data_IF_196639711433
#
_entry.id   IF_196639711433
#
_cell.length_a   1.000
_cell.length_b   1.000
_cell.length_c   1.000
_cell.angle_alpha   90.00
_cell.angle_beta   90.00
_cell.angle_gamma   90.00
#
_symmetry.space_group_name_H-M   'P 1'
#
loop_
_entity.id
_entity.type
_entity.pdbx_description
1 polymer ?
#
# COMPACT_ATOMS: atom_id res chain seq x y z
N UNK A 1 77.93 4.31 -6.38
CA UNK A 1 78.91 3.91 -5.07
C UNK A 1 77.52 4.88 -3.85
N UNK A 2 77.82 4.32 -2.42
CA UNK A 2 78.40 2.82 -1.85
C UNK A 2 77.83 2.74 -0.48
N UNK A 3 77.40 1.57 0.40
CA UNK A 3 76.82 1.11 0.95
C UNK A 3 77.79 1.96 2.45
N UNK A 4 77.21 1.33 3.62
CA UNK A 4 76.11 0.57 4.42
C UNK A 4 75.28 1.49 4.80
N UNK A 5 74.39 0.66 5.95
CA UNK A 5 73.99 -0.41 6.88
C UNK A 5 72.72 -0.63 6.60
N UNK A 6 71.77 -2.05 7.19
CA UNK A 6 71.79 -2.58 8.42
C UNK A 6 72.01 -2.18 9.85
N UNK A 7 71.52 -3.32 10.97
CA UNK A 7 70.81 -4.67 10.61
C UNK A 7 69.84 -4.45 12.19
N UNK A 8 69.16 -6.01 12.25
CA UNK A 8 68.33 -6.55 13.17
C UNK A 8 67.10 -5.78 13.67
N UNK A 9 65.96 -6.63 13.95
CA UNK A 9 65.94 -8.30 13.76
C UNK A 9 64.66 -8.61 15.09
N UNK A 10 63.72 -9.22 14.81
CA UNK A 10 62.48 -9.85 15.42
C UNK A 10 61.28 -10.08 14.71
N UNK A 11 60.92 -11.24 14.22
CA UNK A 11 59.55 -11.69 14.00
C UNK A 11 59.38 -13.12 13.70
N UNK A 12 58.30 -13.40 14.68
CA UNK A 12 57.16 -14.56 13.86
C UNK A 12 55.97 -14.01 13.62
N UNK A 13 55.37 -14.60 12.11
CA UNK A 13 55.43 -15.54 11.48
C UNK A 13 54.51 -16.91 12.81
N UNK A 14 53.03 -16.90 11.86
CA UNK A 14 52.29 -17.40 10.89
C UNK A 14 50.86 -17.48 11.23
N UNK A 15 49.47 -18.00 10.58
CA UNK A 15 49.90 -18.00 9.43
C UNK A 15 48.36 -16.84 9.00
N UNK A 16 47.61 -16.26 8.07
CA UNK A 16 47.17 -16.74 6.35
C UNK A 16 46.66 -17.91 5.95
N UNK A 17 45.96 -17.35 5.54
CA UNK A 17 44.86 -17.49 4.40
C UNK A 17 44.07 -16.51 4.04
N UNK A 18 43.60 -15.64 3.14
CA UNK A 18 43.02 -16.37 1.66
C UNK A 18 41.93 -17.27 1.08
N UNK A 19 40.42 -16.83 0.69
CA UNK A 19 40.55 -15.59 -0.63
C UNK A 19 39.38 -14.79 -0.07
N UNK A 20 39.21 -13.24 -0.61
CA UNK A 20 38.98 -12.94 -2.21
C UNK A 20 37.45 -13.82 -3.03
N UNK A 21 36.34 -13.44 -3.20
CA UNK A 21 36.24 -12.09 -3.97
C UNK A 21 34.71 -11.68 -3.47
N UNK A 22 34.55 -10.61 -4.41
CA UNK A 22 33.37 -9.75 -4.24
C UNK A 22 31.99 -10.49 -5.10
N UNK A 23 31.03 -9.99 -4.29
CA UNK A 23 29.86 -10.32 -4.86
C UNK A 23 28.60 -9.04 -4.03
N UNK A 24 27.38 -8.42 -4.82
CA UNK A 24 26.83 -7.48 -4.44
C UNK A 24 25.16 -7.55 -4.94
N UNK A 25 23.96 -7.84 -3.87
CA UNK A 25 22.53 -8.03 -4.10
C UNK A 25 22.04 -7.07 -2.49
N UNK A 26 21.53 -5.91 -2.63
CA UNK A 26 20.44 -5.40 -3.58
C UNK A 26 18.65 -5.70 -3.18
N UNK A 27 18.38 -4.80 -2.87
CA UNK A 27 17.44 -4.92 -2.72
C UNK A 27 16.85 -5.41 -0.88
N UNK A 28 16.09 -3.61 -0.34
CA UNK A 28 15.78 -3.58 0.94
C UNK A 28 14.54 -3.90 1.21
N UNK A 29 14.28 -4.57 2.26
CA UNK A 29 12.88 -4.60 2.96
C UNK A 29 13.10 -3.40 4.29
N UNK A 30 11.53 -3.06 4.88
CA UNK A 30 11.91 -2.27 5.82
C UNK A 30 11.68 -0.82 5.82
N UNK A 31 10.66 -0.13 5.18
CA UNK A 31 10.40 1.31 5.37
C UNK A 31 9.18 2.10 6.03
N UNK A 32 9.00 0.48 7.29
CA UNK A 32 7.61 0.88 7.83
C UNK A 32 7.62 1.01 9.29
N UNK A 33 8.10 1.65 10.27
CA UNK A 33 7.94 2.06 11.90
C UNK A 33 8.26 3.58 11.96
N UNK A 34 8.46 4.23 10.99
CA UNK A 34 8.83 5.63 11.50
C UNK A 34 7.90 6.97 10.49
N UNK A 35 6.50 6.60 10.32
CA UNK A 35 5.34 7.69 10.65
C UNK A 35 5.08 8.04 12.04
N UNK A 36 5.33 8.05 12.97
CA UNK A 36 5.09 8.50 14.00
C UNK A 36 5.73 9.49 15.07
N UNK A 37 7.56 8.96 14.95
CA UNK A 37 8.15 9.49 16.06
C UNK A 37 8.71 11.37 15.90
N UNK A 38 8.06 11.53 14.12
CA UNK A 38 8.17 12.53 13.80
C UNK A 38 7.09 13.54 14.49
N UNK A 39 6.20 13.28 15.49
CA UNK A 39 5.02 14.60 16.16
C UNK A 39 5.51 15.14 17.64
N UNK A 40 6.67 14.33 18.55
CA UNK A 40 7.44 15.32 18.97
C UNK A 40 6.59 15.46 20.63
N UNK A 41 6.34 13.88 20.82
CA UNK A 41 5.79 13.89 22.29
C UNK A 41 6.58 12.74 23.28
N UNK A 42 7.55 13.54 23.60
CA UNK A 42 8.12 13.39 24.59
C UNK A 42 7.47 13.09 26.10
N UNK A 43 7.37 11.69 26.21
CA UNK A 43 6.98 10.71 27.44
C UNK A 43 7.31 10.83 28.86
N UNK A 44 7.66 12.35 29.42
CA UNK A 44 7.80 12.37 30.77
C UNK A 44 7.44 13.48 31.63
N UNK A 45 6.89 14.09 32.79
CA UNK A 45 6.34 13.08 34.12
C UNK A 45 4.78 13.08 34.06
N UNK A 46 4.62 11.75 34.79
CA UNK A 46 2.64 12.17 35.65
C UNK A 46 3.59 11.82 36.89
N UNK A 47 3.05 12.80 37.73
CA UNK A 47 3.17 13.11 39.23
C UNK A 47 2.53 14.56 39.50
N UNK A 48 2.06 15.07 40.73
CA UNK A 48 1.63 16.01 41.29
C UNK A 48 1.16 17.38 40.32
N UNK A 49 -0.09 16.95 40.49
CA UNK A 49 -0.76 18.41 41.25
C UNK A 49 -2.11 17.32 41.92
N UNK A 50 -2.17 17.57 43.52
CA UNK A 50 -3.58 17.31 44.25
C UNK A 50 -4.39 18.46 44.95
N UNK A 51 -5.17 18.42 44.91
CA UNK A 51 -5.90 18.95 45.80
C UNK A 51 -6.14 20.37 45.02
N UNK A 52 -7.82 20.77 44.50
CA UNK A 52 -8.11 22.33 44.58
C UNK A 52 -9.62 22.13 44.75
N UNK A 53 -10.57 22.44 45.91
CA UNK A 53 -12.14 22.30 45.96
C UNK A 53 -12.24 23.41 45.99
N UNK A 54 -13.22 24.30 45.63
CA UNK A 54 -14.45 25.20 45.69
C UNK A 54 -14.34 26.18 44.22
N UNK A 55 -15.43 27.28 43.75
CA UNK A 55 -16.81 27.19 44.52
C UNK A 55 -17.39 26.89 43.20
N UNK A 56 -18.98 26.54 43.43
CA UNK A 56 -20.19 27.24 42.77
C UNK A 56 -20.61 28.33 43.25
N UNK A 57 -20.66 29.13 42.26
CA UNK A 57 -21.74 30.19 41.64
C UNK A 57 -21.67 30.50 40.29
N UNK A 58 -22.85 30.93 39.78
CA UNK A 58 -22.87 32.32 38.86
C UNK A 58 -23.24 31.89 37.65
N UNK A 59 -24.49 31.98 37.08
CA UNK A 59 -24.88 32.92 35.97
C UNK A 59 -24.95 31.96 34.64
N UNK A 60 -25.89 31.17 33.88
CA UNK A 60 -26.70 31.94 32.27
C UNK A 60 -25.75 32.87 31.55
N UNK A 61 -25.25 32.86 30.81
CA UNK A 61 -25.91 33.15 28.90
C UNK A 61 -24.93 32.23 28.24
N UNK A 62 -25.56 31.86 27.07
CA UNK A 62 -24.60 31.12 25.95
C UNK A 62 -26.46 31.11 24.86
N UNK A 63 -26.26 32.28 24.06
CA UNK A 63 -27.23 32.72 23.02
C UNK A 63 -27.68 31.47 21.68
N UNK A 64 -28.81 31.00 21.89
CA UNK A 64 -28.86 30.09 20.47
C UNK A 64 -29.45 31.18 19.46
N UNK A 65 -27.61 31.28 19.00
CA UNK A 65 -28.12 31.71 17.16
C UNK A 65 -28.05 30.97 16.34
N UNK A 66 -29.66 30.53 16.27
CA UNK A 66 -29.90 29.87 14.97
C UNK A 66 -29.98 30.93 14.44
N UNK A 67 -29.38 30.43 12.86
CA UNK A 67 -29.15 30.88 11.66
C UNK A 67 -30.09 30.34 10.76
N UNK A 68 -31.21 30.79 10.39
CA UNK A 68 -31.90 30.94 9.38
C UNK A 68 -31.80 30.84 8.01
N UNK A 69 -31.21 30.01 7.53
CA UNK A 69 -30.64 30.27 6.25
C UNK A 69 -32.08 30.53 5.20
N UNK A 70 -32.31 31.53 4.45
CA UNK A 70 -33.44 31.49 3.61
C UNK A 70 -33.64 30.60 2.14
N UNK A 71 -34.47 30.12 2.38
CA UNK A 71 -34.78 29.12 0.98
C UNK A 71 -35.17 29.58 -0.02
N UNK A 72 -34.36 30.16 -1.01
CA UNK A 72 -34.32 30.19 -2.25
C UNK A 72 -33.70 29.34 -3.18
N UNK A 73 -33.58 28.02 -2.44
CA UNK A 73 -33.39 26.63 -3.08
C UNK A 73 -33.99 26.16 -4.73
N UNK A 74 -33.28 26.50 -5.76
CA UNK A 74 -33.60 25.52 -6.88
C UNK A 74 -33.69 24.47 -6.43
N UNK A 75 -34.61 23.37 -6.99
CA UNK A 75 -34.15 21.93 -6.56
C UNK A 75 -33.46 21.40 -7.20
N UNK A 76 -32.24 21.19 -6.53
CA UNK A 76 -31.12 20.44 -6.70
C UNK A 76 -31.01 19.10 -6.87
N UNK A 77 -31.06 18.12 -7.81
CA UNK A 77 -31.93 16.79 -7.50
C UNK A 77 -30.63 15.99 -6.43
N UNK A 78 -31.17 15.10 -5.63
CA UNK A 78 -30.62 14.44 -4.43
C UNK A 78 -29.76 13.32 -5.19
N UNK A 79 -28.83 13.19 -6.36
CA UNK A 79 -28.21 12.16 -6.89
C UNK A 79 -27.29 11.13 -5.66
N UNK A 80 -27.79 10.37 -5.97
CA UNK A 80 -27.61 9.26 -4.63
C UNK A 80 -25.68 9.02 -5.02
N UNK A 81 -25.43 8.59 -4.03
CA UNK A 81 -23.55 8.14 -4.32
C UNK A 81 -23.99 6.50 -5.44
N UNK A 82 -22.96 6.34 -6.06
CA UNK A 82 -22.98 5.36 -6.90
C UNK A 82 -21.66 4.36 -6.13
N UNK A 83 -21.71 3.66 -5.83
CA UNK A 83 -20.39 2.31 -5.95
C UNK A 83 -20.14 1.24 -6.76
N UNK A 84 -18.86 1.67 -7.66
CA UNK A 84 -18.76 1.12 -8.61
C UNK A 84 -17.57 0.49 -8.84
N UNK A 85 -17.50 -0.87 -9.02
CA UNK A 85 -16.23 -2.29 -8.72
C UNK A 85 -15.04 -1.51 -9.98
N UNK A 86 -14.34 -1.77 -9.58
CA UNK A 86 -12.81 -1.35 -10.57
C UNK A 86 -12.01 -2.80 -11.26
N UNK A 87 -12.58 -3.38 -12.51
CA UNK A 87 -11.56 -4.51 -13.41
C UNK A 87 -10.03 -3.90 -13.14
N UNK A 88 -9.13 -4.14 -12.21
CA UNK A 88 -8.01 -3.96 -12.32
C UNK A 88 -6.91 -5.25 -13.34
N UNK A 89 -5.54 -4.38 -13.87
CA UNK A 89 -4.82 -5.63 -14.28
C UNK A 89 -4.51 -6.70 -14.04
N UNK A 90 -4.48 -7.81 -14.44
CA UNK A 90 -4.03 -9.24 -13.90
C UNK A 90 -2.75 -9.12 -13.06
N UNK A 91 -1.94 -8.78 -13.60
CA UNK A 91 -0.29 -8.50 -12.19
C UNK A 91 -0.54 -7.07 -11.37
N UNK A 92 -1.78 -6.47 -11.19
CA UNK A 92 -1.68 -5.27 -10.34
C UNK A 92 -1.28 -5.48 -8.96
N UNK A 93 -1.82 -6.92 -8.56
CA UNK A 93 -1.26 -7.15 -7.22
C UNK A 93 0.21 -7.26 -6.70
N UNK A 94 0.46 -6.82 -5.98
CA UNK A 94 2.36 -7.25 -5.87
C UNK A 94 2.65 -8.89 -5.63
N UNK A 95 1.29 -9.53 -5.31
CA UNK A 95 1.28 -11.15 -4.43
C UNK A 95 0.92 -11.50 -6.03
N UNK A 96 0.12 -11.08 -7.09
CA UNK A 96 -0.48 -11.24 -8.45
C UNK A 96 -1.65 -11.72 -8.07
N UNK A 97 -2.56 -10.97 -7.04
CA UNK A 97 -3.52 -11.76 -7.13
C UNK A 97 -4.68 -11.45 -8.09
N UNK A 98 -5.82 -12.20 -8.47
CA UNK A 98 -6.15 -12.30 -9.54
C UNK A 98 -7.37 -11.09 -9.51
N UNK A 99 -7.71 -10.27 -10.89
CA UNK A 99 -8.76 -9.57 -10.68
C UNK A 99 -9.64 -8.92 -9.98
N UNK A 100 -10.54 -10.27 -9.77
CA UNK A 100 -11.60 -10.97 -8.66
C UNK A 100 -11.64 -11.21 -7.60
N UNK A 101 -10.69 -11.19 -7.12
CA UNK A 101 -9.88 -11.45 -5.77
C UNK A 101 -9.42 -9.94 -4.81
N UNK A 102 -9.35 -9.02 -5.53
CA UNK A 102 -9.30 -7.93 -4.85
C UNK A 102 -10.18 -6.71 -4.93
N UNK A 103 -10.12 -6.36 -3.80
CA UNK A 103 -11.11 -4.77 -3.62
C UNK A 103 -10.29 -3.63 -4.09
N UNK A 104 -10.90 -3.05 -5.36
CA UNK A 104 -11.29 -2.19 -5.55
C UNK A 104 -12.46 -1.38 -6.32
N UNK A 105 -12.45 -0.23 -5.87
CA UNK A 105 -14.19 0.67 -6.65
C UNK A 105 -14.05 2.04 -5.76
N UNK A 106 -14.79 2.81 -7.04
CA UNK A 106 -14.86 4.22 -6.61
C UNK A 106 -16.39 4.22 -6.32
N UNK A 107 -16.32 5.56 -5.62
CA UNK A 107 -17.82 6.24 -5.03
C UNK A 107 -17.93 7.48 -5.87
N UNK A 108 -19.05 7.73 -6.72
CA UNK A 108 -19.57 8.69 -6.66
C UNK A 108 -20.53 9.91 -6.09
N UNK A 109 -20.41 10.78 -6.30
CA UNK A 109 -21.15 12.50 -5.91
C UNK A 109 -20.90 12.04 -4.01
N UNK A 110 -19.77 11.20 -3.70
CA UNK A 110 -19.87 11.03 -2.36
C UNK A 110 -19.64 12.03 -1.25
N UNK A 111 -19.34 13.41 -1.44
CA UNK A 111 -19.02 14.55 -1.46
C UNK A 111 -19.57 15.68 -2.28
N UNK A 112 -20.15 16.62 -2.06
CA UNK A 112 -20.04 17.83 -2.81
C UNK A 112 -19.52 18.43 -2.60
N UNK A 113 -19.04 19.76 -3.40
CA UNK A 113 -18.57 21.10 -3.61
C UNK A 113 -17.99 21.74 -2.36
N UNK A 114 -19.01 21.96 -1.63
CA UNK A 114 -18.69 22.92 -0.58
C UNK A 114 -18.05 22.23 0.15
N UNK A 115 -18.65 20.60 0.85
CA UNK A 115 -17.94 19.48 1.55
C UNK A 115 -16.23 19.37 0.91
N UNK A 116 -16.10 19.20 -0.33
CA UNK A 116 -14.47 19.27 -0.44
C UNK A 116 -13.91 20.50 -0.37
N UNK A 117 -14.59 21.92 -0.43
CA UNK A 117 -13.99 22.98 -0.03
C UNK A 117 -13.39 22.98 1.20
N UNK A 118 -14.35 22.69 2.16
CA UNK A 118 -14.12 22.75 3.61
C UNK A 118 -13.05 21.62 4.13
N UNK A 119 -12.90 20.68 3.37
CA UNK A 119 -11.80 20.26 3.34
C UNK A 119 -10.54 21.12 3.16
N UNK A 120 -10.14 21.70 1.99
CA UNK A 120 -9.53 21.99 1.39
C UNK A 120 -9.30 23.40 2.46
N UNK A 121 -10.06 24.11 2.96
CA UNK A 121 -10.19 24.95 4.28
C UNK A 121 -9.03 24.81 5.39
N UNK A 122 -9.72 23.76 5.71
CA UNK A 122 -8.52 22.91 6.87
C UNK A 122 -7.15 22.49 6.75
N UNK A 123 -6.93 22.59 5.07
CA UNK A 123 -5.68 21.83 4.96
C UNK A 123 -4.71 23.15 4.50
N UNK A 124 -3.46 23.75 5.58
CA UNK A 124 -2.91 24.57 5.79
C UNK A 124 -1.40 23.89 5.66
N UNK A 125 -0.44 25.07 5.39
CA UNK A 125 1.35 24.70 5.30
C UNK A 125 1.21 23.56 4.19
N UNK A 126 1.23 23.10 3.07
CA UNK A 126 1.57 22.26 2.40
C UNK A 126 3.02 22.28 1.46
N UNK A 127 3.50 21.17 2.28
CA UNK A 127 4.74 21.18 1.94
C UNK A 127 5.72 19.88 1.22
N UNK A 128 6.41 20.20 0.69
CA UNK A 128 7.10 18.86 0.17
C UNK A 128 7.92 18.08 1.38
N UNK A 129 7.99 16.46 1.06
CA UNK A 129 8.53 15.70 2.10
C UNK A 129 9.97 15.42 2.40
N UNK A 130 10.65 16.22 2.84
CA UNK A 130 12.12 16.56 2.96
C UNK A 130 12.95 15.22 3.71
N UNK A 131 12.10 14.71 4.61
CA UNK A 131 12.97 13.93 5.55
C UNK A 131 11.60 12.71 5.67
N UNK A 132 12.64 11.47 5.17
CA UNK A 132 11.59 9.90 6.01
C UNK A 132 12.11 9.71 7.04
N UNK A 133 12.22 8.34 7.90
CA UNK A 133 12.80 7.90 8.91
C UNK A 133 13.20 6.30 8.47
N UNK A 134 14.13 5.90 9.43
CA UNK A 134 14.22 4.34 9.41
C UNK A 134 14.70 4.13 10.09
N UNK A 135 14.57 2.80 10.25
CA UNK A 135 14.53 1.90 11.79
C UNK A 135 15.41 0.71 11.30
N UNK A 136 16.30 0.81 12.24
CA UNK A 136 17.11 -0.71 11.91
C UNK A 136 17.06 -1.51 12.43
N UNK A 137 17.58 -2.51 11.98
CA UNK A 137 17.06 -4.24 12.48
C UNK A 137 16.55 -4.06 14.32
N UNK A 138 17.38 -3.14 15.04
CA UNK A 138 17.49 -3.66 16.65
C UNK A 138 16.20 -2.71 17.12
N UNK A 139 15.18 -2.38 16.13
CA UNK A 139 13.72 -1.55 16.42
C UNK A 139 14.35 -0.06 16.89
N UNK A 140 15.69 0.47 16.09
CA UNK A 140 15.79 1.80 16.57
C UNK A 140 15.98 2.82 15.73
N UNK A 141 14.51 3.81 16.00
CA UNK A 141 14.17 4.47 14.57
C UNK A 141 14.99 6.55 14.51
N UNK A 142 15.74 6.37 13.28
CA UNK A 142 16.04 7.52 13.34
C UNK A 142 15.84 8.31 12.16
N UNK A 143 16.14 9.36 12.30
CA UNK A 143 15.41 10.56 10.76
C UNK A 143 16.28 10.51 9.87
N UNK A 144 15.96 10.07 8.27
CA UNK A 144 16.94 10.07 7.31
C UNK A 144 16.48 11.19 6.24
N UNK A 145 16.95 12.40 6.29
CA UNK A 145 16.92 13.47 4.76
C UNK A 145 16.88 12.64 3.72
N UNK A 146 15.71 12.66 2.86
CA UNK A 146 15.78 12.50 1.90
C UNK A 146 16.33 12.86 0.42
N UNK A 147 16.90 12.54 -0.46
CA UNK A 147 18.38 12.76 -1.31
C UNK A 147 17.64 13.67 -2.09
N UNK A 148 16.25 13.20 -2.50
CA UNK A 148 15.24 14.06 -3.65
C UNK A 148 13.91 13.65 -2.61
N UNK A 149 13.47 14.74 -2.69
CA UNK A 149 12.04 15.05 -1.79
C UNK A 149 11.15 14.58 -2.60
N UNK A 150 10.01 13.95 -1.90
CA UNK A 150 8.59 13.29 -2.60
C UNK A 150 8.37 14.31 -3.39
N UNK A 151 8.08 13.94 -4.61
CA UNK A 151 7.71 14.79 -5.67
C UNK A 151 6.22 15.59 -5.67
N UNK A 152 5.50 15.71 -4.83
CA UNK A 152 4.36 16.43 -4.52
C UNK A 152 4.51 17.04 -3.09
N UNK A 153 3.40 17.89 -3.17
CA UNK A 153 3.04 18.89 -1.57
C UNK A 153 2.30 18.17 -1.12
N UNK A 154 2.01 17.80 0.80
CA UNK A 154 1.67 17.85 1.52
C UNK A 154 0.95 18.22 2.61
N UNK A 155 -0.05 18.81 3.10
CA UNK A 155 -0.55 19.05 4.37
C UNK A 155 -1.54 17.90 5.43
N UNK A 156 -1.12 17.95 6.22
CA UNK A 156 -1.42 17.01 7.69
C UNK A 156 -1.86 17.31 9.06
N UNK A 157 -3.11 16.90 9.07
CA UNK A 157 -3.81 17.37 10.28
C UNK A 157 -4.70 15.91 10.76
N UNK A 158 -5.19 16.31 11.97
CA UNK A 158 -5.91 15.39 12.68
C UNK A 158 -7.31 16.24 12.86
N UNK A 159 -8.87 16.06 12.92
CA UNK A 159 -9.73 16.84 12.45
C UNK A 159 -10.92 16.03 13.06
N UNK A 160 -11.19 15.33 14.11
CA UNK A 160 -11.91 14.29 14.50
C UNK A 160 -13.43 14.24 14.22
N UNK A 161 -14.01 15.69 13.90
CA UNK A 161 -15.30 15.77 13.50
C UNK A 161 -15.44 15.54 11.95
N UNK A 162 -14.44 15.76 11.18
CA UNK A 162 -14.44 15.25 9.77
C UNK A 162 -13.65 14.03 9.49
N UNK A 163 -12.97 13.00 10.11
CA UNK A 163 -13.00 11.57 10.10
C UNK A 163 -14.40 11.02 10.89
N UNK A 164 -15.12 11.31 11.47
CA UNK A 164 -16.44 10.62 12.06
C UNK A 164 -16.91 10.81 11.04
N UNK A 165 -17.78 11.76 10.51
CA UNK A 165 -18.23 12.48 9.48
C UNK A 165 -18.28 11.85 8.17
N UNK A 166 -16.80 11.76 7.91
CA UNK A 166 -16.39 10.84 6.44
C UNK A 166 -16.51 9.27 6.65
N UNK A 167 -16.06 9.13 7.76
CA UNK A 167 -16.50 6.89 8.15
C UNK A 167 -17.88 6.74 8.60
N UNK A 168 -18.74 7.66 8.71
CA UNK A 168 -19.97 7.79 9.15
C UNK A 168 -20.78 7.43 7.92
N UNK A 169 -20.51 8.29 6.77
CA UNK A 169 -21.09 8.32 5.53
C UNK A 169 -20.41 7.16 4.29
N UNK A 170 -18.96 6.67 4.79
CA UNK A 170 -18.28 5.91 3.94
C UNK A 170 -18.79 4.35 4.43
N UNK A 171 -18.76 3.91 5.47
CA UNK A 171 -18.37 2.87 6.42
C UNK A 171 -20.18 2.09 5.37
N UNK A 172 -21.45 2.09 5.33
CA UNK A 172 -22.26 1.45 4.76
C UNK A 172 -22.24 1.13 3.92
N UNK A 173 -21.63 2.49 2.62
CA UNK A 173 -21.36 2.07 1.26
C UNK A 173 -20.43 1.01 1.22
N UNK A 174 -19.18 0.98 2.06
CA UNK A 174 -18.09 0.03 1.55
C UNK A 174 -18.31 -1.82 2.09
N UNK A 175 -18.86 -1.43 3.25
CA UNK A 175 -18.88 -3.04 3.57
C UNK A 175 -19.30 -4.08 3.08
N UNK A 176 -20.72 -3.76 2.12
CA UNK A 176 -21.19 -5.19 1.25
C UNK A 176 -20.37 -5.35 -0.14
N UNK A 177 -19.09 -4.52 0.08
CA UNK A 177 -17.69 -4.48 -1.13
C UNK A 177 -16.44 -4.97 -0.84
N UNK A 178 -16.35 -5.11 0.40
CA UNK A 178 -15.43 -6.05 1.49
C UNK A 178 -15.27 -7.02 1.96
N UNK A 179 -16.60 -7.52 2.24
CA UNK A 179 -16.77 -8.63 2.79
C UNK A 179 -15.60 -10.14 2.15
N UNK A 180 -14.84 -10.50 1.40
CA UNK A 180 -13.72 -11.64 0.77
C UNK A 180 -12.70 -10.69 1.25
N UNK A 181 -12.25 -9.66 1.01
CA UNK A 181 -11.02 -9.00 1.18
C UNK A 181 -11.21 -9.11 3.13
N UNK A 182 -11.90 -9.07 3.64
CA UNK A 182 -11.75 -9.53 5.47
C UNK A 182 -11.71 -10.94 5.38
N UNK A 183 -11.99 -11.63 4.88
CA UNK A 183 -12.02 -13.18 4.69
C UNK A 183 -10.20 -13.30 4.29
N UNK A 184 -10.17 -13.19 3.55
CA UNK A 184 -8.64 -13.55 2.22
C UNK A 184 -7.83 -12.52 2.83
N UNK A 185 -7.82 -11.55 4.09
CA UNK A 185 -6.37 -11.25 4.75
C UNK A 185 -6.60 -11.12 5.99
N UNK A 186 -7.70 -12.28 6.35
CA UNK A 186 -8.38 -12.41 7.73
C UNK A 186 -8.27 -11.30 9.01
N UNK A 187 -8.40 -10.08 8.67
CA UNK A 187 -8.33 -9.02 9.57
C UNK A 187 -9.59 -8.90 10.26
N UNK A 188 -10.02 -8.30 11.12
CA UNK A 188 -10.94 -7.97 12.00
C UNK A 188 -11.88 -7.51 11.39
N UNK A 189 -12.53 -6.39 11.74
CA UNK A 189 -13.88 -5.89 11.12
C UNK A 189 -12.79 -3.94 10.96
N UNK A 190 -13.43 -3.61 9.83
CA UNK A 190 -13.03 -2.32 9.85
C UNK A 190 -13.66 -1.03 11.14
N UNK A 191 -12.81 -0.27 11.56
CA UNK A 191 -13.69 0.48 12.75
C UNK A 191 -13.24 2.32 12.64
N UNK A 192 -12.61 2.47 11.47
CA UNK A 192 -12.53 3.51 11.39
C UNK A 192 -11.46 4.17 10.23
N UNK A 193 -11.54 5.30 9.97
CA UNK A 193 -10.66 5.91 9.16
C UNK A 193 -9.13 6.30 9.68
N UNK A 194 -8.09 6.03 9.23
CA UNK A 194 -6.77 7.21 9.61
C UNK A 194 -7.31 8.48 10.20
N UNK A 195 -6.98 8.84 11.57
CA UNK A 195 -7.34 9.88 12.30
C UNK A 195 -6.13 11.16 11.85
N UNK A 196 -5.16 10.58 11.31
CA UNK A 196 -4.05 11.69 10.48
C UNK A 196 -4.26 11.63 8.80
N UNK A 197 -5.37 12.60 8.76
CA UNK A 197 -5.63 13.05 7.60
C UNK A 197 -4.53 13.89 6.74
N UNK A 198 -4.52 13.78 5.38
CA UNK A 198 -3.00 14.02 4.16
C UNK A 198 -4.13 14.14 3.28
N UNK A 199 -3.88 15.87 3.02
CA UNK A 199 -4.34 16.35 1.72
C UNK A 199 -2.84 16.37 0.85
N UNK A 200 -3.05 15.93 -0.07
CA UNK A 200 -1.97 15.68 -0.96
C UNK A 200 -2.18 16.84 -2.10
N UNK A 201 -1.15 17.64 -2.53
CA UNK A 201 -1.06 18.65 -3.43
C UNK A 201 0.03 18.13 -4.56
N UNK A 202 -0.70 18.12 -5.69
CA UNK A 202 0.23 17.98 -7.37
C UNK A 202 -0.12 18.87 -8.26
N UNK A 203 1.21 19.82 -8.57
CA UNK A 203 1.24 21.22 -9.28
C UNK A 203 1.85 21.13 -10.49
N UNK A 204 0.97 21.30 -11.56
CA UNK A 204 1.61 20.95 -13.19
C UNK A 204 3.24 21.98 -13.50
N UNK A 205 3.09 22.96 -12.62
CA UNK A 205 4.10 24.43 -12.95
C UNK A 205 5.41 23.53 -12.09
N UNK A 206 5.53 23.14 -10.89
CA UNK A 206 6.74 22.45 -10.38
C UNK A 206 7.15 20.82 -10.64
N UNK A 207 5.99 19.96 -11.76
CA UNK A 207 6.15 19.57 -12.06
C UNK A 207 6.13 17.99 -11.28
N UNK A 208 5.34 18.22 -10.35
CA UNK A 208 4.64 17.32 -9.39
C UNK A 208 4.01 15.81 -10.14
N UNK A 209 4.86 15.01 -9.56
CA UNK A 209 4.64 13.52 -9.73
C UNK A 209 3.84 12.48 -8.74
N UNK A 210 3.46 11.42 -9.37
CA UNK A 210 3.25 10.12 -8.37
C UNK A 210 3.30 8.96 -9.03
N UNK A 211 4.61 8.44 -8.75
CA UNK A 211 5.17 7.63 -9.90
C UNK A 211 4.62 6.21 -9.48
N UNK A 212 4.77 4.84 -10.12
CA UNK A 212 4.34 4.02 -9.66
C UNK A 212 4.82 2.55 -8.22
N UNK A 213 3.77 2.62 -7.63
CA UNK A 213 4.42 2.13 -6.32
C UNK A 213 3.23 1.10 -5.77
N UNK A 214 3.26 0.36 -4.73
CA UNK A 214 2.59 0.05 -3.65
C UNK A 214 2.22 1.16 -2.74
N UNK A 215 0.99 0.72 -1.61
CA UNK A 215 1.20 1.79 -0.90
C UNK A 215 0.86 1.23 0.66
N UNK A 216 1.78 2.09 1.88
CA UNK A 216 2.10 1.05 2.76
C UNK A 216 1.26 1.27 3.80
N UNK A 217 1.49 -0.10 4.61
CA UNK A 217 0.29 -0.16 5.82
C UNK A 217 0.89 0.59 6.89
N UNK A 218 -0.14 1.40 8.04
CA UNK A 218 0.21 1.96 8.80
C UNK A 218 -0.56 1.56 10.29
N UNK A 219 0.47 1.14 11.22
CA UNK A 219 0.15 0.53 12.28
C UNK A 219 -0.49 1.42 13.82
N UNK A 220 -1.38 1.76 14.30
CA UNK A 220 -1.56 2.54 15.22
C UNK A 220 -2.33 1.73 16.26
N UNK A 221 -2.15 2.46 17.43
CA UNK A 221 -2.43 2.22 18.71
C UNK A 221 -3.81 1.48 18.57
N UNK A 222 -4.15 0.36 19.36
CA UNK A 222 -5.75 -0.02 20.01
C UNK A 222 -5.69 0.47 21.51
N UNK A 223 -7.27 0.32 22.05
CA UNK A 223 -7.55 0.27 23.61
C UNK A 223 -7.40 -0.75 24.26
N UNK A 224 -7.48 -1.86 23.18
CA UNK A 224 -6.58 -3.65 23.17
C UNK A 224 -5.40 -3.78 23.44
N UNK A 225 -4.69 -4.28 24.31
CA UNK A 225 -2.71 -4.08 24.63
C UNK A 225 -2.61 -4.86 23.65
N UNK A 226 -3.00 -6.15 23.24
CA UNK A 226 -2.66 -7.20 22.20
C UNK A 226 -3.36 -7.29 21.24
N UNK A 227 -3.69 -5.80 20.23
CA UNK A 227 -4.07 -5.53 18.82
C UNK A 227 -3.69 -4.66 18.53
N UNK A 228 -3.43 -4.35 16.95
CA UNK A 228 -3.28 -3.48 16.74
C UNK A 228 -4.29 -3.11 15.60
N UNK A 229 -4.41 -1.70 15.48
CA UNK A 229 -5.53 -0.90 14.30
C UNK A 229 -4.35 -0.62 13.25
N UNK A 230 -4.50 -1.78 11.78
CA UNK A 230 -3.70 -2.32 11.29
C UNK A 230 -4.36 -0.95 9.53
N UNK A 231 -4.18 -0.59 8.72
CA UNK A 231 -4.06 -0.21 7.29
C UNK A 231 -4.10 -0.70 6.49
N UNK A 232 -5.35 -1.34 5.62
CA UNK A 232 -5.02 -2.26 4.56
C UNK A 232 -5.74 -2.08 3.44
N UNK A 233 -6.94 -0.89 3.36
CA UNK A 233 -7.51 -0.14 2.29
C UNK A 233 -6.42 1.79 2.21
N UNK A 234 -6.34 1.79 1.52
CA UNK A 234 -6.02 3.05 0.89
C UNK A 234 -7.54 3.60 0.41
N UNK A 235 -7.78 5.08 0.59
CA UNK A 235 -9.43 5.66 0.72
C UNK A 235 -8.42 6.82 -0.11
N UNK A 236 -9.18 7.13 -1.42
CA UNK A 236 -8.49 8.56 -1.73
C UNK A 236 -10.11 9.33 -2.26
N UNK A 237 -10.17 10.81 -1.87
CA UNK A 237 -11.32 11.71 -1.92
C UNK A 237 -10.42 12.49 -2.42
N UNK A 238 -10.94 12.72 -4.13
CA UNK A 238 -10.49 13.98 -5.15
C UNK A 238 -11.24 15.11 -4.97
N UNK A 239 -10.73 16.41 -4.32
CA UNK A 239 -11.33 17.41 -3.95
C UNK A 239 -11.56 18.64 -4.63
N UNK A 240 -11.28 18.60 -5.79
CA UNK A 240 -11.04 18.95 -7.26
C UNK A 240 -11.62 18.77 -8.36
N UNK A 241 -12.02 18.82 -9.71
CA UNK A 241 -12.45 19.10 -10.88
C UNK A 241 -11.18 18.43 -11.77
N UNK A 242 -11.19 17.55 -12.06
CA UNK A 242 -10.03 16.80 -13.23
C UNK A 242 -10.63 16.79 -14.76
N UNK A 243 -9.74 16.39 -15.59
CA UNK A 243 -10.47 16.17 -17.23
C UNK A 243 -10.48 17.35 -17.67
N UNK A 244 -9.87 18.76 -17.45
CA UNK A 244 -9.59 19.87 -18.69
C UNK A 244 -10.46 21.10 -17.98
N UNK A 245 -10.92 20.77 -16.40
CA UNK A 245 -11.73 21.53 -15.68
C UNK A 245 -10.81 22.54 -14.72
N UNK A 246 -10.44 22.16 -13.90
CA UNK A 246 -9.25 22.79 -12.71
C UNK A 246 -7.96 22.53 -12.80
N UNK A 247 -7.92 21.23 -13.46
CA UNK A 247 -6.44 20.37 -14.29
C UNK A 247 -6.80 19.71 -14.94
N UNK A 248 -5.98 18.81 -15.57
CA UNK A 248 -5.94 17.81 -16.82
C UNK A 248 -4.57 16.91 -16.47
N UNK A 249 -5.25 15.66 -17.36
CA UNK A 249 -3.98 14.61 -16.77
C UNK A 249 -4.17 14.38 -15.28
N UNK A 250 -3.68 13.85 -14.64
CA UNK A 250 -3.96 13.12 -12.90
C UNK A 250 -4.84 12.42 -12.75
N UNK A 251 -5.30 11.96 -13.92
CA UNK A 251 -5.74 10.48 -13.38
C UNK A 251 -4.91 9.47 -12.65
N UNK A 252 -6.27 8.40 -11.44
CA UNK A 252 -4.85 7.62 -11.05
C UNK A 252 -5.31 6.29 -11.80
N UNK A 253 -3.86 5.24 -11.92
CA UNK A 253 -4.02 4.27 -12.65
C UNK A 253 -3.74 3.37 -11.85
N UNK A 254 -4.25 1.99 -12.46
CA UNK A 254 -4.07 0.73 -11.79
C UNK A 254 -2.57 0.18 -12.84
N UNK A 255 -1.79 -0.38 -12.79
CA UNK A 255 -0.98 -0.86 -13.31
C UNK A 255 -0.53 -2.11 -13.06
N UNK A 256 0.42 -2.91 -14.67
CA UNK A 256 0.64 -4.32 -14.14
C UNK A 256 2.07 -3.73 -13.63
N UNK A 257 2.62 -4.80 -12.49
CA UNK A 257 3.48 -4.23 -11.81
C UNK A 257 4.81 -5.11 -12.19
N UNK A 258 4.51 -6.17 -13.36
CA UNK A 258 5.63 -6.78 -13.90
C UNK A 258 5.83 -6.10 -15.27
N UNK A 259 5.02 -5.52 -15.64
CA UNK A 259 5.54 -4.32 -16.79
C UNK A 259 4.36 -3.05 -16.66
N UNK A 260 4.64 -2.04 -16.02
CA UNK A 260 4.31 -0.85 -15.84
C UNK A 260 4.11 -0.08 -17.78
N UNK A 261 4.78 -0.12 -18.28
CA UNK A 261 4.61 0.12 -19.36
C UNK A 261 3.29 -0.42 -20.70
N UNK A 262 2.70 -1.57 -19.85
CA UNK A 262 1.95 -2.34 -21.00
C UNK A 262 0.16 -1.21 -20.90
N UNK A 263 -0.23 -1.30 -21.66
CA UNK A 263 -1.52 -0.70 -22.51
C UNK A 263 -2.73 -1.26 -21.97
N UNK A 264 -2.60 -1.92 -20.54
CA UNK A 264 -3.96 -2.69 -20.20
C UNK A 264 -4.21 -2.02 -18.59
N UNK A 265 -4.18 -0.68 -18.32
CA UNK A 265 -3.93 0.03 -17.55
C UNK A 265 -5.33 0.89 -17.04
N UNK A 266 -6.10 0.41 -15.88
CA UNK A 266 -7.29 0.66 -15.21
C UNK A 266 -7.43 1.88 -14.83
N UNK A 267 -8.41 3.09 -15.17
CA UNK A 267 -7.83 4.54 -15.34
C UNK A 267 -9.28 4.90 -14.40
N UNK A 268 -8.60 6.03 -13.77
CA UNK A 268 -10.09 6.75 -12.65
C UNK A 268 -9.50 8.40 -12.52
N UNK A 269 -10.64 8.84 -13.80
CA UNK A 269 -10.96 10.14 -13.69
C UNK A 269 -11.08 10.71 -12.59
N UNK A 270 -10.17 12.15 -12.15
CA UNK A 270 -11.04 13.04 -11.09
C UNK A 270 -11.86 13.76 -11.28
N UNK A 271 -13.27 13.46 -10.12
CA UNK A 271 -14.16 14.41 -10.36
C UNK A 271 -14.45 14.52 -9.04
N UNK A 272 -14.41 15.95 -8.43
CA UNK A 272 -14.81 16.82 -6.94
C UNK A 272 -15.70 16.12 -6.10
N UNK A 273 -15.06 15.45 -5.48
CA UNK A 273 -15.89 14.35 -4.65
C UNK A 273 -16.73 12.84 -4.98
N UNK A 274 -15.81 12.27 -5.58
CA UNK A 274 -15.72 11.14 -6.07
C UNK A 274 -14.20 10.63 -5.12
N UNK A 275 -14.75 9.09 -4.49
CA UNK A 275 -13.69 8.47 -4.18
C UNK A 275 -13.16 7.19 -4.48
N UNK A 276 -12.06 6.79 -4.26
CA UNK A 276 -11.19 5.57 -4.81
C UNK A 276 -11.15 4.78 -3.51
N UNK A 277 -11.57 4.06 -3.31
CA UNK A 277 -11.26 2.49 -2.47
C UNK A 277 -10.32 1.55 -3.09
N UNK A 278 -9.09 0.98 -2.39
CA UNK A 278 -8.49 0.23 -3.00
C UNK A 278 -7.53 -0.74 -1.96
N UNK A 279 -7.27 -1.91 -2.02
CA UNK A 279 -6.26 -2.40 -1.23
C UNK A 279 -4.58 -1.83 -1.45
N UNK A 280 -4.00 -1.69 -0.21
CA UNK A 280 -2.57 -1.14 -0.49
C UNK A 280 -1.43 -1.76 -1.25
N UNK A 281 -2.23 -3.47 -1.62
CA UNK A 281 -1.45 -4.59 -2.33
C UNK A 281 -1.58 -3.88 -3.63
N UNK A 282 -2.30 -2.87 -4.54
CA UNK A 282 -2.87 -2.64 -5.88
C UNK A 282 -1.68 -1.49 -6.56
N UNK A 283 -0.79 -2.35 -7.28
CA UNK A 283 0.70 -1.22 -7.96
C UNK A 283 -0.37 -0.43 -9.10
N UNK A 284 0.05 0.98 -8.15
CA UNK A 284 -0.80 2.33 -8.93
C UNK A 284 0.16 3.60 -9.09
N UNK A 285 -0.36 4.63 -9.80
CA UNK A 285 0.36 5.70 -10.22
C UNK A 285 -0.67 6.77 -10.07
N UNK A 286 0.06 8.42 -10.24
CA UNK A 286 -0.90 9.19 -11.07
C UNK A 286 -0.37 9.75 -12.22
N UNK A 287 -1.15 10.02 -13.46
CA UNK A 287 -0.51 10.76 -14.37
C UNK A 287 0.02 11.99 -14.48
N UNK A 288 1.08 12.24 -14.42
CA UNK A 288 1.18 13.67 -14.81
C UNK A 288 0.23 14.69 -15.23
N UNK A 289 0.29 15.80 -14.40
CA UNK A 289 -0.41 16.99 -14.65
C UNK A 289 0.58 17.76 -15.98
N UNK A 290 -0.99 18.04 -17.03
CA UNK A 290 -0.46 19.11 -18.02
C UNK A 290 -0.93 20.61 -17.82
N UNK A 291 -1.88 20.83 -17.07
CA UNK A 291 -1.90 21.98 -16.53
C UNK A 291 -2.75 21.83 -14.72
N UNK A 292 -2.59 23.14 -14.51
CA UNK A 292 -3.08 23.39 -13.07
C UNK A 292 -2.46 22.62 -11.99
N UNK A 293 -3.30 22.02 -10.93
CA UNK A 293 -3.34 21.58 -9.81
C UNK A 293 -4.41 20.59 -8.97
N UNK A 294 -4.49 19.57 -9.01
CA UNK A 294 -4.52 18.20 -8.45
C UNK A 294 -4.63 18.26 -6.70
N UNK A 295 -5.70 18.35 -6.25
CA UNK A 295 -5.85 18.18 -4.74
C UNK A 295 -6.93 17.13 -4.19
N UNK A 296 -6.08 16.08 -3.39
CA UNK A 296 -6.73 14.74 -3.13
C UNK A 296 -6.65 14.62 -1.14
N UNK A 297 -7.68 14.96 -0.50
CA UNK A 297 -8.02 13.92 0.51
C UNK A 297 -7.17 12.12 0.28
N UNK A 298 -6.05 11.67 1.42
CA UNK A 298 -6.10 10.70 1.69
C UNK A 298 -5.62 10.05 2.91
N UNK A 299 -6.64 9.00 2.95
CA UNK A 299 -6.78 8.34 4.26
C UNK A 299 -6.85 6.83 4.08
N UNK A 300 -6.89 6.59 4.81
CA UNK A 300 -6.24 4.81 5.12
C UNK A 300 -7.90 4.08 6.22
N UNK A 301 -8.18 2.87 5.53
CA UNK A 301 -9.24 2.54 6.46
C UNK A 301 -8.28 0.87 7.38
N UNK A 302 -8.64 1.27 8.85
CA UNK A 302 -7.94 0.82 9.89
C UNK A 302 -8.72 -0.35 10.08
N UNK A 303 -8.26 -1.68 10.32
CA UNK A 303 -9.33 -2.93 10.77
C UNK A 303 -8.34 -3.39 11.72
N UNK A 304 -8.99 -3.99 12.67
CA UNK A 304 -8.09 -4.66 13.77
C UNK A 304 -7.51 -6.02 13.66
N UNK A 305 -6.24 -6.16 14.18
CA UNK A 305 -5.16 -7.30 13.50
C UNK A 305 -4.89 -7.76 14.77
N UNK A 306 -4.84 -8.76 15.10
CA UNK A 306 -3.96 -9.57 16.15
C UNK A 306 -2.52 -9.36 16.11
N UNK A 307 -1.74 -9.31 16.99
CA UNK A 307 -0.38 -9.09 16.64
C UNK A 307 0.31 -10.14 16.73
N UNK A 308 -0.55 -11.59 17.22
CA UNK A 308 0.25 -12.98 17.19
C UNK A 308 -0.36 -13.47 15.68
N UNK A 309 -1.06 -13.14 14.97
CA UNK A 309 -1.30 -13.34 14.26
C UNK A 309 -0.28 -13.70 12.99
N UNK A 310 0.51 -14.02 12.63
CA UNK A 310 1.47 -13.47 11.02
C UNK A 310 0.96 -13.80 10.04
N UNK A 311 0.02 -14.37 9.67
CA UNK A 311 -0.68 -14.68 7.97
C UNK A 311 -1.83 -13.97 8.31
N UNK A 312 -1.78 -12.46 8.64
CA UNK A 312 -3.20 -11.55 8.46
C UNK A 312 -2.47 -10.09 7.54
N UNK A 313 -3.17 -9.31 6.93
CA UNK A 313 -3.16 -7.98 6.29
C UNK A 313 -2.73 -8.50 4.68
N UNK A 314 -2.33 -7.28 3.81
CA UNK A 314 -1.71 -7.18 2.52
C UNK A 314 -0.45 -7.18 2.01
N UNK A 315 0.42 -7.46 3.09
CA UNK A 315 1.63 -7.33 2.49
C UNK A 315 2.05 -8.91 3.02
N UNK A 316 1.10 -10.15 2.29
CA UNK A 316 1.46 -11.32 2.12
C UNK A 316 0.66 -12.12 0.93
N UNK A 317 1.16 -12.89 0.50
CA UNK A 317 0.03 -13.65 -0.36
C UNK A 317 -0.63 -13.74 0.25
N UNK A 318 -2.23 -14.10 -0.15
CA UNK A 318 -3.56 -14.64 0.19
C UNK A 318 -3.95 -15.96 -0.70
N UNK A 319 -4.06 -16.91 0.22
CA UNK A 319 -3.85 -18.07 -0.12
C UNK A 319 -3.62 -19.06 0.57
N UNK A 320 -3.72 -19.19 2.04
CA UNK A 320 -3.77 -20.72 2.44
C UNK A 320 -5.08 -21.84 2.35
N UNK A 321 -4.95 -22.18 0.92
CA UNK A 321 -5.78 -23.39 0.70
C UNK A 321 -5.91 -23.92 -0.79
N UNK A 322 -5.00 -23.55 -1.22
CA UNK A 322 -4.84 -25.10 -2.27
C UNK A 322 -5.37 -26.67 -1.04
N UNK A 323 -6.32 -27.43 -1.63
CA UNK A 323 -7.10 -28.13 -0.34
C UNK A 323 -6.21 -28.58 0.88
N UNK A 324 -6.74 -28.25 1.91
CA UNK A 324 -6.36 -29.28 3.31
C UNK A 324 -7.12 -30.35 3.17
N UNK A 325 -6.96 -31.33 1.77
CA UNK A 325 -6.79 -32.46 1.30
C UNK A 325 -5.70 -32.94 1.37
N UNK A 326 -4.78 -33.92 2.18
CA UNK A 326 -3.46 -33.63 1.57
C UNK A 326 -2.84 -34.98 0.53
N UNK A 327 -3.76 -35.03 -0.47
CA UNK A 327 -3.49 -36.07 -1.46
C UNK A 327 -3.64 -35.53 -3.03
N UNK A 328 -3.78 -34.13 -2.82
CA UNK A 328 -4.22 -32.92 -3.99
C UNK A 328 -3.36 -31.49 -3.82
N UNK A 329 -2.13 -31.31 -3.02
CA UNK A 329 -1.02 -30.46 -3.71
C UNK A 329 -0.05 -30.80 -4.47
N UNK A 330 0.04 -30.32 -5.43
CA UNK A 330 1.41 -30.78 -6.31
C UNK A 330 2.59 -30.19 -5.47
N UNK A 331 3.47 -30.79 -4.91
CA UNK A 331 4.35 -30.49 -4.62
C UNK A 331 5.74 -30.12 -5.97
N UNK A 332 5.24 -31.10 -6.90
CA UNK A 332 6.19 -31.24 -8.23
C UNK A 332 5.80 -30.87 -9.84
N UNK A 333 6.56 -30.34 -10.23
CA UNK A 333 6.22 -30.21 -11.87
C UNK A 333 5.56 -31.78 -12.23
N UNK A 334 6.06 -33.20 -12.23
CA UNK A 334 4.99 -34.48 -12.06
C UNK A 334 3.62 -34.09 -12.05
N UNK A 335 3.39 -33.69 -10.58
CA UNK A 335 2.17 -33.68 -9.89
C UNK A 335 1.06 -32.77 -10.49
N UNK A 336 2.34 -31.52 -11.06
CA UNK A 336 1.23 -30.48 -11.57
C UNK A 336 0.68 -31.21 -12.98
N UNK A 337 1.91 -31.45 -13.76
CA UNK A 337 1.43 -31.87 -15.01
C UNK A 337 0.10 -32.88 -14.88
N UNK A 338 -0.08 -33.89 -13.79
CA UNK A 338 -0.86 -34.72 -14.05
C UNK A 338 -2.34 -34.15 -13.42
N UNK A 339 -2.33 -32.94 -12.39
CA UNK A 339 -3.66 -32.46 -11.91
C UNK A 339 -4.11 -31.63 -13.62
N UNK A 340 -3.03 -31.10 -13.92
CA UNK A 340 -3.51 -30.24 -15.57
C UNK A 340 -3.86 -31.49 -16.37
N UNK A 341 -3.54 -32.83 -16.36
CA UNK A 341 -3.84 -33.91 -17.31
C UNK A 341 -2.92 -33.33 -18.60
N UNK A 342 -1.66 -32.89 -18.55
CA UNK A 342 -0.78 -33.13 -19.53
C UNK A 342 -0.47 -33.99 -20.07
N UNK A 343 -0.30 -34.05 -21.58
CA UNK A 343 0.34 -35.31 -22.29
C UNK A 343 1.56 -35.89 -22.00
N UNK A 344 1.74 -37.03 -22.59
CA UNK A 344 3.26 -37.78 -22.26
C UNK A 344 4.15 -37.08 -22.95
N UNK A 345 4.26 -36.15 -24.00
CA UNK A 345 4.83 -35.65 -25.14
C UNK A 345 5.89 -34.49 -23.71
N UNK A 346 4.68 -33.63 -23.33
CA UNK A 346 4.51 -32.72 -22.31
C UNK A 346 5.94 -32.93 -21.04
N UNK A 347 5.36 -34.10 -20.67
CA UNK A 347 5.85 -34.72 -19.48
C UNK A 347 7.29 -35.16 -19.73
N UNK A 348 7.55 -35.83 -21.01
CA UNK A 348 8.84 -36.32 -21.31
C UNK A 348 10.16 -35.05 -21.55
N UNK A 349 9.30 -34.03 -22.04
CA UNK A 349 10.30 -32.44 -22.64
C UNK A 349 10.75 -32.22 -21.39
N UNK A 350 9.89 -31.94 -20.05
CA UNK A 350 10.78 -31.57 -18.87
C UNK A 350 11.20 -32.58 -17.87
N UNK A 351 11.33 -34.10 -18.45
CA UNK A 351 12.28 -35.22 -17.88
C UNK A 351 13.25 -34.97 -18.52
N UNK A 352 13.69 -34.63 -20.30
CA UNK A 352 14.88 -34.36 -21.01
C UNK A 352 15.90 -33.32 -20.50
N UNK A 353 15.14 -32.47 -19.55
CA UNK A 353 15.62 -31.51 -18.73
C UNK A 353 15.82 -30.89 -17.43
N UNK A 354 15.27 -32.55 -16.87
CA UNK A 354 15.55 -32.86 -15.59
C UNK A 354 14.89 -31.88 -14.50
N UNK A 355 13.50 -31.00 -15.06
CA UNK A 355 12.43 -30.26 -14.59
C UNK A 355 11.63 -30.92 -13.82
N UNK A 356 10.81 -32.01 -14.10
CA UNK A 356 9.77 -32.68 -13.89
C UNK A 356 9.58 -33.12 -12.11
N UNK A 357 10.92 -34.04 -11.83
CA UNK A 357 10.70 -34.38 -10.22
C UNK A 357 11.52 -32.61 -9.13
N UNK A 358 11.48 -31.89 -10.00
CA UNK A 358 11.77 -30.58 -9.13
C UNK A 358 10.70 -30.52 -8.03
N UNK A 359 10.95 -30.11 -7.23
CA UNK A 359 9.82 -29.29 -6.41
C UNK A 359 9.52 -27.25 -6.48
N UNK A 360 8.42 -26.90 -6.79
CA UNK A 360 8.47 -26.09 -6.98
C UNK A 360 8.80 -24.42 -6.55
N UNK A 361 9.26 -25.20 -4.89
CA UNK A 361 10.18 -24.10 -4.76
C UNK A 361 11.69 -24.16 -5.38
N UNK A 362 12.06 -25.69 -5.77
CA UNK A 362 13.30 -25.43 -6.39
C UNK A 362 13.14 -25.21 -7.82
N UNK A 363 12.40 -25.14 -8.60
CA UNK A 363 11.91 -24.92 -9.74
C UNK A 363 12.18 -23.50 -9.98
N UNK A 364 11.40 -22.38 -8.97
CA UNK A 364 11.13 -20.93 -8.98
C UNK A 364 12.70 -19.88 -8.28
N UNK A 365 13.06 -20.80 -7.40
CA UNK A 365 14.61 -20.25 -6.51
C UNK A 365 15.36 -19.68 -7.61
N UNK A 366 15.35 -19.75 -9.23
CA UNK A 366 16.01 -18.72 -9.71
C UNK A 366 15.18 -17.70 -10.24
N UNK A 367 14.12 -17.77 -9.96
CA UNK A 367 13.32 -16.60 -10.18
C UNK A 367 12.31 -17.04 -11.55
N UNK A 368 11.05 -16.21 -11.62
CA UNK A 368 10.09 -17.06 -12.18
C UNK A 368 10.55 -16.67 -14.10
N UNK A 369 11.29 -15.69 -13.96
CA UNK A 369 11.57 -15.17 -15.84
C UNK A 369 13.04 -16.36 -16.07
N UNK A 370 13.79 -16.70 -15.34
CA UNK A 370 14.71 -17.77 -15.79
C UNK A 370 13.83 -19.45 -15.93
N UNK A 371 12.39 -19.88 -14.90
CA UNK A 371 11.56 -20.75 -15.34
C UNK A 371 10.97 -20.49 -16.57
N UNK A 372 10.41 -18.95 -16.84
CA UNK A 372 9.49 -19.13 -18.36
C UNK A 372 10.73 -19.10 -19.28
N UNK A 373 12.09 -18.90 -18.94
CA UNK A 373 12.88 -19.36 -20.22
C UNK A 373 13.15 -20.69 -20.33
N UNK A 374 13.18 -21.27 -19.33
CA UNK A 374 13.67 -22.87 -19.36
C UNK A 374 12.20 -23.54 -19.76
N UNK A 375 11.34 -23.16 -19.12
CA UNK A 375 10.07 -23.65 -19.84
C UNK A 375 9.95 -23.88 -21.74
N UNK A 376 9.76 -21.94 -21.93
CA UNK A 376 9.70 -22.09 -23.37
C UNK A 376 10.68 -22.74 -24.25
N UNK A 377 11.66 -23.19 -23.62
CA UNK A 377 13.05 -23.96 -24.36
C UNK A 377 12.18 -25.33 -24.57
N UNK A 378 11.61 -25.83 -23.80
CA UNK A 378 10.86 -27.20 -24.83
C UNK A 378 9.65 -27.43 -24.90
N UNK A 379 8.65 -26.28 -24.04
CA UNK A 379 7.36 -26.40 -24.36
C UNK A 379 6.38 -24.63 -25.00
N UNK A 380 5.49 -25.15 -25.82
CA UNK A 380 5.45 -23.83 -26.41
C UNK A 380 4.98 -22.94 -25.47
N UNK A 381 4.49 -21.90 -25.49
CA UNK A 381 4.13 -20.11 -24.93
C UNK A 381 3.22 -20.66 -23.91
N UNK A 382 2.14 -21.32 -24.54
CA UNK A 382 0.70 -21.19 -24.39
C UNK A 382 0.70 -22.22 -22.68
N UNK A 383 0.80 -23.66 -23.22
CA UNK A 383 1.48 -24.43 -22.47
C UNK A 383 2.29 -24.29 -21.56
N UNK A 384 3.25 -23.61 -21.44
CA UNK A 384 4.30 -23.50 -20.78
C UNK A 384 3.92 -21.62 -19.57
N UNK A 385 3.25 -21.05 -20.05
CA UNK A 385 2.04 -19.54 -19.10
C UNK A 385 1.21 -20.52 -18.63
N UNK A 386 0.30 -21.38 -18.91
CA UNK A 386 -0.78 -22.69 -17.84
C UNK A 386 0.08 -23.22 -17.18
N UNK A 387 1.14 -23.62 -17.02
CA UNK A 387 2.06 -24.72 -16.42
C UNK A 387 2.60 -24.16 -15.09
N UNK A 388 3.41 -22.47 -16.00
CA UNK A 388 3.70 -21.37 -14.62
C UNK A 388 3.00 -20.91 -13.72
N UNK A 389 1.57 -20.46 -14.56
CA UNK A 389 0.54 -19.49 -13.58
C UNK A 389 -0.50 -21.00 -12.52
N UNK A 390 -0.06 -22.22 -13.15
CA UNK A 390 -0.85 -23.41 -12.31
C UNK A 390 0.53 -23.49 -10.79
N UNK A 391 1.90 -23.63 -11.36
CA UNK A 391 2.48 -23.56 -10.12
C UNK A 391 2.44 -22.81 -9.38
N UNK A 392 1.89 -21.32 -9.85
CA UNK A 392 2.23 -20.19 -8.72
C UNK A 392 0.97 -20.65 -7.93
N UNK A 393 0.19 -20.69 -8.50
CA UNK A 393 -1.71 -20.86 -7.71
C UNK A 393 -1.18 -22.04 -6.57
N UNK A 394 -0.10 -23.13 -6.47
CA UNK A 394 0.46 -24.41 -5.53
C UNK A 394 1.31 -23.85 -4.71
N UNK A 395 1.88 -22.85 -5.07
CA UNK A 395 3.11 -22.57 -4.07
C UNK A 395 2.91 -21.27 -3.17
#
# INVERSE_FOLDING_TARGET
MSKPPTMNNSSPTKKQAHDNDECGSSCSEDTNEVFFEMLGLSLMDVTDFVDAESNADDKQAVDRAYVTISSDAKTDTIIQPIVTPLEVPPLCSRYQHKPSSVSAFTIDNFLNKDECKAILQLSTGFHYVTEAAHTDNDGVTHVVRLQEPNKHKLSVFEHAPTVDTLWTKLQPMILPHIGSFIDDTKCGQPLGLNPRLRVLRYDASDNDVFEPHFDATTRVASDDCNKTLTSLLTVLIYLNDGGGKEFDGGETFYLDSVNPKNDNATIVTPASGKVVVFEHDLFHSSVPLTFGAKYVLRTDILFQVNDDDADVGVDIPRGKHCNNDPENVADTLLEMCHQLSLGDEIRNALDEIGLLDLTLDALFAPGVMAVRQMLNDVLDEDTAVILINAALDCR
#
